data_IF_881031900488
#
_entry.id   IF_881031900488
#
_cell.length_a   1.000
_cell.length_b   1.000
_cell.length_c   1.000
_cell.angle_alpha   90.00
_cell.angle_beta   90.00
_cell.angle_gamma   90.00
#
_symmetry.space_group_name_H-M   'P 1'
#
loop_
_entity.id
_entity.type
_entity.pdbx_description
1 polymer ?
#
# COMPACT_ATOMS: atom_id res chain seq x y z
N UNK A 1 5.76 -7.00 -6.22
CA UNK A 1 5.22 -5.92 -7.09
C UNK A 1 5.19 -6.65 -8.27
N UNK A 2 4.70 -6.58 -9.49
CA UNK A 2 4.54 -6.07 -11.04
C UNK A 2 5.05 -5.16 -11.09
N UNK A 3 6.39 -4.52 -11.39
CA UNK A 3 6.87 -2.90 -11.88
C UNK A 3 7.07 -3.29 -13.34
N UNK A 4 6.70 -2.54 -13.72
CA UNK A 4 6.33 -2.42 -15.38
C UNK A 4 7.10 -1.07 -15.54
N UNK A 5 8.27 -0.78 -16.38
CA UNK A 5 9.10 0.84 -16.65
C UNK A 5 8.20 1.74 -17.10
N UNK A 6 8.64 3.08 -16.56
CA UNK A 6 7.57 3.97 -16.98
C UNK A 6 8.24 4.64 -18.68
N UNK A 7 9.04 3.30 -19.51
CA UNK A 7 9.55 4.31 -20.30
C UNK A 7 8.43 3.22 -21.76
N UNK A 8 7.32 2.47 -21.31
CA UNK A 8 6.47 2.03 -21.88
C UNK A 8 5.14 2.81 -21.80
N UNK A 9 4.89 3.87 -23.06
CA UNK A 9 3.31 4.34 -22.74
C UNK A 9 2.29 4.09 -21.99
N UNK A 10 2.22 4.42 -21.07
CA UNK A 10 1.48 3.89 -19.63
C UNK A 10 0.11 3.84 -19.94
N UNK A 11 -0.48 4.03 -21.25
CA UNK A 11 -1.84 4.26 -21.63
C UNK A 11 -2.24 3.21 -22.41
N UNK A 12 -1.80 2.99 -23.59
CA UNK A 12 -2.20 2.42 -24.65
C UNK A 12 -1.97 0.75 -24.51
N UNK A 13 -0.97 0.18 -23.81
CA UNK A 13 -0.56 -0.77 -23.57
C UNK A 13 -1.52 -1.39 -22.22
N UNK A 14 -2.16 -0.27 -21.57
CA UNK A 14 -2.94 -0.68 -20.27
C UNK A 14 -4.06 -1.11 -20.92
N UNK A 15 -4.96 -0.86 -21.78
CA UNK A 15 -6.42 -1.00 -22.87
C UNK A 15 -6.11 -2.74 -23.13
N UNK A 16 -4.70 -2.11 -24.07
CA UNK A 16 -4.91 -3.95 -24.29
C UNK A 16 -4.91 -5.03 -23.78
N UNK A 17 -4.71 -5.25 -22.11
CA UNK A 17 -4.32 -6.52 -21.54
C UNK A 17 -5.75 -6.61 -20.96
N UNK A 18 -6.48 -5.63 -21.10
CA UNK A 18 -8.04 -5.84 -20.71
C UNK A 18 -9.13 -6.87 -21.43
N UNK A 19 -8.41 -6.72 -22.69
CA UNK A 19 -9.03 -7.20 -23.90
C UNK A 19 -9.03 -8.41 -24.00
N UNK A 20 -7.71 -9.24 -23.58
CA UNK A 20 -6.70 -10.43 -23.51
C UNK A 20 -7.22 -11.68 -23.13
N UNK A 21 -7.59 -12.43 -23.64
CA UNK A 21 -7.71 -13.99 -22.73
C UNK A 21 -6.53 -14.21 -22.07
N UNK A 22 -6.54 -15.18 -20.94
CA UNK A 22 -5.69 -15.55 -19.76
C UNK A 22 -4.58 -16.15 -20.57
N UNK A 23 -4.08 -16.56 -21.59
CA UNK A 23 -3.39 -17.28 -22.31
C UNK A 23 -2.67 -16.38 -23.23
N UNK A 24 -3.09 -15.62 -23.61
CA UNK A 24 -2.76 -14.36 -24.26
C UNK A 24 -2.04 -13.44 -23.41
N UNK A 25 -2.46 -13.15 -22.28
CA UNK A 25 -1.58 -12.46 -21.29
C UNK A 25 -0.56 -13.02 -20.55
N UNK A 26 -0.57 -14.32 -20.54
CA UNK A 26 1.07 -15.27 -20.05
C UNK A 26 1.53 -15.53 -21.15
N UNK A 27 1.18 -15.83 -22.58
CA UNK A 27 2.06 -15.19 -23.54
C UNK A 27 3.07 -13.99 -23.72
N UNK A 28 2.07 -13.07 -23.42
CA UNK A 28 3.01 -11.60 -23.91
C UNK A 28 3.65 -11.18 -22.75
N UNK A 29 3.65 -11.69 -21.00
CA UNK A 29 4.19 -11.28 -19.73
C UNK A 29 5.44 -12.58 -19.98
N UNK A 30 5.20 -13.64 -20.44
CA UNK A 30 6.68 -14.67 -20.75
C UNK A 30 7.70 -14.16 -22.07
N UNK A 31 7.09 -13.32 -23.08
CA UNK A 31 7.78 -13.08 -23.75
C UNK A 31 8.55 -11.30 -23.56
N UNK A 32 7.75 -10.26 -22.78
CA UNK A 32 8.24 -9.52 -21.85
C UNK A 32 9.48 -10.23 -20.80
N UNK A 33 9.06 -11.27 -19.89
CA UNK A 33 10.52 -11.74 -18.91
C UNK A 33 11.55 -12.18 -19.64
N UNK A 34 10.98 -12.97 -20.39
CA UNK A 34 12.52 -13.15 -21.44
C UNK A 34 13.68 -12.01 -22.45
N UNK A 35 12.82 -11.04 -22.87
CA UNK A 35 13.37 -9.68 -23.45
C UNK A 35 14.18 -8.83 -21.85
N UNK A 36 13.79 -9.31 -20.63
CA UNK A 36 14.57 -8.68 -19.59
C UNK A 36 13.73 -7.29 -19.30
N UNK A 37 12.32 -6.71 -19.97
CA UNK A 37 11.46 -6.16 -19.74
C UNK A 37 10.24 -5.79 -18.89
N UNK A 38 10.52 -7.67 -18.06
CA UNK A 38 9.53 -7.91 -16.97
C UNK A 38 10.59 -8.66 -16.08
N UNK A 39 10.65 -7.99 -14.53
CA UNK A 39 11.48 -8.04 -13.62
C UNK A 39 10.25 -8.91 -12.51
N UNK A 40 10.43 -9.99 -12.40
CA UNK A 40 9.40 -10.36 -10.50
C UNK A 40 10.58 -10.14 -10.10
N UNK A 41 10.29 -9.16 -8.30
CA UNK A 41 11.30 -9.36 -7.52
C UNK A 41 10.26 -9.91 -6.48
N UNK A 42 10.80 -10.52 -5.51
CA UNK A 42 10.09 -10.73 -4.28
C UNK A 42 10.15 -9.28 -3.42
N UNK A 43 8.93 -9.02 -3.09
CA UNK A 43 9.23 -7.93 -2.51
C UNK A 43 8.97 -7.93 -0.80
N UNK A 44 9.30 -8.48 0.04
CA UNK A 44 8.89 -8.14 1.57
C UNK A 44 8.39 -6.67 1.91
N UNK A 45 6.70 -6.66 1.88
CA UNK A 45 6.01 -5.63 1.99
C UNK A 45 5.74 -5.77 3.80
N UNK A 46 6.13 -4.63 4.59
CA UNK A 46 6.21 -4.43 5.92
C UNK A 46 4.72 -4.66 6.17
N UNK A 47 4.55 -5.29 7.49
CA UNK A 47 3.03 -4.85 8.24
C UNK A 47 3.11 -3.49 9.31
N UNK A 48 1.69 -3.15 9.30
CA UNK A 48 1.68 -2.32 10.31
C UNK A 48 1.07 -2.92 11.57
N UNK A 49 1.66 -2.91 12.30
CA UNK A 49 1.04 -3.66 13.71
C UNK A 49 0.29 -2.42 14.47
N UNK A 50 -1.04 -2.76 14.98
CA UNK A 50 -1.51 -1.90 15.98
C UNK A 50 -1.91 -2.30 17.15
N UNK A 51 -1.72 -1.81 17.98
CA UNK A 51 -1.82 -2.28 19.23
C UNK A 51 -2.96 -1.05 20.02
N UNK A 52 -4.25 -1.58 20.50
CA UNK A 52 -5.45 -0.58 21.44
C UNK A 52 -5.22 -1.06 22.69
N UNK A 53 -4.99 0.24 23.25
CA UNK A 53 -4.94 -0.11 25.08
C UNK A 53 -6.26 1.04 25.96
N UNK A 54 -6.25 0.08 26.71
CA UNK A 54 -7.45 1.08 27.70
C UNK A 54 -6.46 1.80 28.48
N UNK A 55 -6.77 3.09 28.60
CA UNK A 55 -6.39 3.62 29.71
C UNK A 55 -6.80 3.70 31.02
N UNK A 56 -5.26 3.32 32.21
CA UNK A 56 -6.25 3.30 33.64
C UNK A 56 -5.12 3.76 34.55
N UNK A 57 -5.62 4.49 35.73
CA UNK A 57 -4.71 5.07 36.24
C UNK A 57 -3.70 4.17 37.22
N UNK A 58 -4.06 2.59 36.93
CA UNK A 58 -2.96 1.30 37.34
C UNK A 58 -1.71 0.72 36.40
N UNK A 59 -2.25 1.67 35.41
CA UNK A 59 -1.50 0.98 33.75
C UNK A 59 -2.62 0.76 32.74
N UNK A 60 -1.91 1.15 31.24
CA UNK A 60 -2.71 0.58 30.28
C UNK A 60 -2.98 -1.06 30.21
N UNK A 61 -4.05 -1.36 29.67
CA UNK A 61 -4.46 -2.90 29.66
C UNK A 61 -4.42 -2.72 28.04
N UNK A 62 -3.84 -4.04 27.34
CA UNK A 62 -4.32 -4.16 26.64
C UNK A 62 -5.64 -4.68 26.00
N UNK A 63 -6.15 -4.02 25.19
CA UNK A 63 -7.43 -4.03 24.75
C UNK A 63 -7.80 -5.44 23.81
N UNK A 64 -6.44 -5.51 22.53
CA UNK A 64 -6.25 -6.32 21.40
C UNK A 64 -5.35 -5.56 20.40
N UNK A 65 -4.81 -6.34 19.44
CA UNK A 65 -3.98 -6.08 18.47
C UNK A 65 -4.32 -6.78 17.05
N UNK A 66 -4.05 -5.75 15.95
CA UNK A 66 -4.33 -6.24 14.50
C UNK A 66 -3.25 -5.99 13.80
N UNK A 67 -3.28 -6.54 12.87
CA UNK A 67 -1.84 -6.15 11.75
C UNK A 67 -2.50 -5.77 10.25
N UNK A 68 -1.69 -5.03 9.87
CA UNK A 68 -2.50 -4.33 8.18
C UNK A 68 -1.69 -4.47 7.16
N UNK A 69 -1.49 -4.99 6.16
CA UNK A 69 -0.82 -4.33 5.12
C UNK A 69 -0.72 -3.19 4.57
N UNK A 70 0.42 -2.73 3.97
CA UNK A 70 0.73 -1.68 3.69
C UNK A 70 0.84 -1.45 1.95
N UNK A 71 0.99 -2.85 1.71
CA UNK A 71 0.66 -3.30 0.33
C UNK A 71 -0.33 -2.63 -0.71
N UNK A 72 -1.47 -2.49 0.06
CA UNK A 72 -2.65 -1.92 -0.68
C UNK A 72 -2.64 -0.30 -1.04
N UNK A 73 -1.95 0.19 0.42
CA UNK A 73 -1.48 1.80 0.02
C UNK A 73 -0.34 2.54 -0.61
N UNK A 74 0.70 1.51 -0.76
CA UNK A 74 2.03 1.62 -1.73
C UNK A 74 1.25 1.16 -3.05
N UNK A 75 0.36 0.66 -3.53
CA UNK A 75 0.23 0.11 -4.73
C UNK A 75 -0.59 1.44 -5.85
N UNK A 76 -1.16 2.08 -5.05
CA UNK A 76 -1.87 3.60 -5.40
C UNK A 76 -1.50 4.95 -4.70
N UNK A 77 -0.18 5.12 -5.40
CA UNK A 77 0.41 6.41 -4.23
C UNK A 77 -1.01 7.36 -4.03
N UNK A 78 -0.90 8.43 -3.86
CA UNK A 78 -1.83 9.41 -3.31
C UNK A 78 -3.35 9.36 -2.89
N UNK A 79 -3.59 7.99 -2.91
CA UNK A 79 -4.87 7.04 -2.65
C UNK A 79 -5.53 7.20 -1.20
N UNK A 80 -6.23 7.24 -0.40
CA UNK A 80 -6.40 6.73 0.61
C UNK A 80 -7.27 5.77 0.80
N UNK A 81 -6.56 4.74 1.70
CA UNK A 81 -6.80 3.53 1.15
C UNK A 81 -7.70 3.27 2.75
N UNK A 82 -8.39 3.29 3.34
CA UNK A 82 -9.63 2.27 4.54
C UNK A 82 -9.42 1.31 5.17
N UNK A 83 -9.27 0.85 5.60
CA UNK A 83 -9.32 -0.63 5.99
C UNK A 83 -9.61 -0.88 7.51
N UNK A 84 -10.65 -1.85 7.88
CA UNK A 84 -11.66 -1.88 9.21
C UNK A 84 -10.79 -3.40 9.93
N UNK A 85 -9.37 -3.66 10.45
CA UNK A 85 -9.15 -5.21 11.13
C UNK A 85 -9.86 -5.00 12.40
N UNK A 86 -10.25 -6.17 12.00
CA UNK A 86 -10.62 -7.24 14.06
C UNK A 86 -9.39 -7.10 14.80
N UNK A 87 -9.83 -6.45 15.84
CA UNK A 87 -8.52 -6.87 16.51
C UNK A 87 -8.67 -8.48 17.33
N UNK A 88 -7.62 -8.99 17.55
CA UNK A 88 -7.12 -9.98 18.42
C UNK A 88 -6.26 -9.45 19.69
N UNK A 89 -6.52 -11.46 20.59
CA UNK A 89 -5.76 -11.20 22.13
C UNK A 89 -5.36 -12.17 22.22
N UNK A 90 -4.33 -12.98 22.05
CA UNK A 90 -3.86 -13.89 22.37
C UNK A 90 -4.24 -15.02 22.00
N UNK A 91 -4.09 -14.96 20.87
CA UNK A 91 -4.39 -15.53 19.38
C UNK A 91 -5.97 -15.54 19.18
N UNK A 92 -6.94 -15.22 20.08
CA UNK A 92 -8.39 -15.08 20.32
C UNK A 92 -8.82 -13.95 19.30
N UNK A 93 -9.99 -13.71 18.63
CA UNK A 93 -10.40 -13.00 18.53
C UNK A 93 -10.91 -11.97 19.33
N UNK A 94 -10.65 -10.55 19.41
CA UNK A 94 -11.17 -9.67 20.68
C UNK A 94 -12.65 -8.71 20.16
N UNK A 95 -13.46 -8.07 20.96
CA UNK A 95 -14.42 -7.58 20.62
C UNK A 95 -14.25 -6.32 19.76
N UNK A 96 -14.59 -5.70 18.72
CA UNK A 96 -14.00 -4.58 17.89
C UNK A 96 -13.38 -4.51 17.03
N UNK A 97 -13.39 -3.26 15.87
CA UNK A 97 -12.98 -3.25 14.74
C UNK A 97 -12.21 -2.08 14.84
N UNK A 98 -10.93 -1.67 14.50
CA UNK A 98 -10.38 -0.55 14.33
C UNK A 98 -10.34 0.28 12.79
N UNK A 99 -10.48 1.58 12.84
CA UNK A 99 -10.63 2.18 11.39
C UNK A 99 -9.41 2.88 11.67
N UNK A 100 -8.78 1.92 10.04
CA UNK A 100 -7.18 2.05 9.41
C UNK A 100 -6.92 3.04 8.80
N UNK A 101 -6.79 4.22 8.46
CA UNK A 101 -6.43 5.09 6.72
C UNK A 101 -5.79 5.05 6.61
N UNK A 102 -4.74 4.93 5.54
CA UNK A 102 -3.50 5.10 5.13
C UNK A 102 -3.17 5.92 3.36
N UNK A 103 -2.62 6.46 3.18
CA UNK A 103 -2.22 7.33 2.24
C UNK A 103 -0.64 6.88 1.96
N UNK A 104 -0.26 6.75 1.06
CA UNK A 104 1.25 6.53 0.71
C UNK A 104 1.33 7.75 -0.43
N UNK A 105 2.67 8.34 0.46
CA UNK A 105 3.36 9.70 -0.15
C UNK A 105 4.66 9.28 -0.75
N UNK A 106 5.02 9.72 -2.08
CA UNK A 106 6.59 9.54 -2.35
C UNK A 106 7.42 10.89 -1.98
N UNK A 107 8.68 10.52 -1.38
CA UNK A 107 9.59 11.56 -0.58
C UNK A 107 9.50 12.68 -1.50
N UNK A 108 9.47 12.67 -2.72
CA UNK A 108 9.62 14.23 -3.37
C UNK A 108 8.25 14.96 -3.44
N UNK A 109 7.07 14.20 -2.86
CA UNK A 109 5.63 14.96 -3.11
C UNK A 109 5.65 15.87 -1.88
N UNK A 110 6.13 15.03 -0.54
CA UNK A 110 6.47 15.38 0.51
C UNK A 110 7.00 16.97 0.92
N UNK A 111 8.53 16.72 0.20
CA UNK A 111 9.26 17.67 -0.07
C UNK A 111 8.81 18.94 -0.47
N UNK A 112 8.10 18.89 -1.62
CA UNK A 112 7.87 19.86 -2.12
C UNK A 112 6.14 20.28 -1.85
N UNK A 113 5.84 20.09 -1.42
CA UNK A 113 4.75 20.27 -0.23
C UNK A 113 5.25 20.94 0.62
N UNK A 114 6.07 20.91 1.28
CA UNK A 114 7.15 21.14 2.52
C UNK A 114 7.77 22.54 1.94
N UNK A 115 8.54 22.67 0.62
CA UNK A 115 8.61 23.58 -0.15
C UNK A 115 7.57 25.21 0.00
N UNK A 116 6.83 24.57 -0.40
CA UNK A 116 5.02 25.12 -0.78
C UNK A 116 4.64 25.89 0.45
N UNK A 117 4.51 24.94 1.33
CA UNK A 117 4.39 25.48 2.74
C UNK A 117 5.33 26.45 3.39
N UNK A 118 6.14 26.40 3.21
CA UNK A 118 7.36 27.56 3.54
C UNK A 118 7.08 29.04 2.84
N UNK A 119 7.01 28.85 1.89
CA UNK A 119 6.40 29.66 0.57
C UNK A 119 5.75 30.64 1.00
N UNK A 120 4.48 30.22 1.42
CA UNK A 120 3.14 30.64 1.64
C UNK A 120 3.02 31.18 3.33
N UNK A 121 4.33 30.46 4.35
CA UNK A 121 4.40 31.65 5.67
C UNK A 121 5.15 32.69 5.46
N UNK A 122 5.97 32.56 4.38
CA UNK A 122 6.77 34.10 3.85
C UNK A 122 6.13 34.88 3.75
N UNK A 123 4.44 34.76 3.11
CA UNK A 123 3.95 35.81 2.61
C UNK A 123 2.73 35.95 3.91
#
# INVERSE_FOLDING_TARGET
LVSIPSTWGGLEHSRKLADMTPEQISAELWALWQQGHLRIDMSLTPRLVVKVFNKSPGGDELVGECEVSIASAMSNPDQWRQEWPGLKRDEDKAPGDVAISMKYRRDQDVEDDRKRLRAKKRR
#
